data_IF_410849586527
#
_entry.id   IF_410849586527
#
_cell.length_a   1.000
_cell.length_b   1.000
_cell.length_c   1.000
_cell.angle_alpha   90.00
_cell.angle_beta   90.00
_cell.angle_gamma   90.00
#
_symmetry.space_group_name_H-M   'P 1'
#
loop_
_entity.id
_entity.type
_entity.pdbx_description
1 polymer ?
#
# COMPACT_ATOMS: atom_id res chain seq x y z
N UNK A 1 21.92 4.83 6.34
CA UNK A 1 22.14 3.32 5.96
C UNK A 1 22.01 3.12 4.20
N UNK A 2 22.63 2.49 3.95
CA UNK A 2 22.27 2.39 2.42
C UNK A 2 21.09 0.96 1.85
N UNK A 3 20.29 1.72 1.43
CA UNK A 3 19.36 0.80 0.80
C UNK A 3 19.68 -0.50 -0.53
N UNK A 4 18.93 -1.39 0.10
CA UNK A 4 19.58 -2.68 -1.02
C UNK A 4 18.38 -2.57 -1.85
N UNK A 5 18.86 -1.84 -3.26
CA UNK A 5 17.88 -1.66 -4.28
C UNK A 5 18.42 -2.32 -5.71
N UNK A 6 17.37 -2.21 -6.70
CA UNK A 6 17.64 -3.54 -7.80
C UNK A 6 18.42 -3.04 -8.52
N UNK A 7 19.47 -3.03 -9.77
CA UNK A 7 20.60 -3.19 -10.24
C UNK A 7 20.34 -1.97 -11.41
N UNK A 8 19.15 -1.77 -11.80
CA UNK A 8 18.59 -0.80 -12.67
C UNK A 8 18.08 0.78 -11.74
N UNK A 9 18.10 0.36 -10.47
CA UNK A 9 17.82 1.82 -9.74
C UNK A 9 18.89 2.96 -9.44
N UNK A 10 18.84 3.77 -10.34
CA UNK A 10 19.51 5.07 -10.52
C UNK A 10 19.86 6.36 -9.33
N UNK A 11 18.73 6.33 -8.28
CA UNK A 11 18.33 7.12 -7.59
C UNK A 11 19.14 7.05 -6.18
N UNK A 12 19.09 7.75 -5.21
CA UNK A 12 19.75 8.03 -3.90
C UNK A 12 19.89 6.30 -3.11
N UNK A 13 20.78 5.88 -2.87
CA UNK A 13 21.10 4.41 -1.73
C UNK A 13 20.65 4.98 -0.83
N UNK A 14 21.49 6.10 -0.06
CA UNK A 14 21.71 6.71 1.40
C UNK A 14 20.71 7.89 1.11
N UNK A 15 19.71 7.61 1.84
CA UNK A 15 19.30 8.83 2.99
C UNK A 15 19.15 9.20 4.42
N UNK A 16 19.86 10.59 4.67
CA UNK A 16 20.31 10.83 5.82
C UNK A 16 19.37 12.40 5.95
N UNK A 17 18.85 12.29 7.58
CA UNK A 17 17.78 12.80 8.31
C UNK A 17 18.43 13.69 9.30
N UNK A 18 18.64 15.41 9.47
CA UNK A 18 19.24 15.61 10.71
C UNK A 18 18.12 16.42 11.53
N UNK A 19 17.74 16.36 12.43
CA UNK A 19 16.93 17.17 12.96
C UNK A 19 17.12 17.94 14.30
N UNK A 20 17.03 18.85 15.19
CA UNK A 20 17.64 19.08 16.55
C UNK A 20 15.85 19.51 17.40
N UNK A 21 15.68 18.70 18.56
CA UNK A 21 14.42 18.79 18.56
C UNK A 21 14.97 19.72 20.36
N UNK A 22 14.27 20.59 20.29
CA UNK A 22 14.40 21.32 22.10
C UNK A 22 13.86 21.28 22.69
N UNK A 23 12.27 20.41 22.69
CA UNK A 23 11.76 19.64 23.82
C UNK A 23 11.63 18.01 24.05
N UNK A 24 11.59 18.02 24.97
CA UNK A 24 11.50 16.17 25.35
C UNK A 24 10.41 15.79 24.76
N UNK A 25 10.01 14.54 24.98
CA UNK A 25 8.76 13.85 24.78
C UNK A 25 8.57 13.02 23.11
N UNK A 26 7.49 12.48 23.08
CA UNK A 26 7.46 11.90 21.57
C UNK A 26 7.67 13.03 20.69
N UNK A 27 8.70 12.97 19.57
CA UNK A 27 9.39 13.18 18.19
C UNK A 27 8.38 12.66 17.46
N UNK A 28 8.10 13.12 15.82
CA UNK A 28 7.85 12.24 14.62
C UNK A 28 8.69 12.71 13.39
N UNK A 29 9.17 11.72 12.65
CA UNK A 29 9.49 12.33 11.56
C UNK A 29 9.19 11.22 10.31
N UNK A 30 9.03 12.18 9.19
CA UNK A 30 8.50 11.56 8.02
C UNK A 30 9.61 11.67 7.17
N UNK A 31 10.12 10.27 6.85
CA UNK A 31 11.34 9.99 5.98
C UNK A 31 10.73 9.31 4.51
N UNK A 32 11.26 10.52 3.22
CA UNK A 32 11.03 9.76 2.27
C UNK A 32 11.30 8.63 1.92
N UNK A 33 9.70 7.50 1.21
CA UNK A 33 10.16 6.64 1.03
C UNK A 33 10.18 6.36 -0.49
N UNK A 34 10.89 5.32 -1.25
CA UNK A 34 11.72 4.77 -2.60
C UNK A 34 10.49 3.83 -3.35
N UNK A 35 9.88 4.66 -4.15
CA UNK A 35 9.10 4.39 -5.16
C UNK A 35 9.46 2.52 -6.16
N UNK A 36 10.45 1.96 -5.04
CA UNK A 36 10.85 0.41 -5.89
C UNK A 36 10.40 -0.49 -4.65
N UNK A 37 10.03 -1.75 -5.14
CA UNK A 37 10.07 -2.93 -4.29
C UNK A 37 11.65 -2.95 -3.50
N UNK A 38 11.76 -2.49 -2.49
CA UNK A 38 13.60 -2.92 -1.56
C UNK A 38 13.48 -2.95 -0.22
N UNK A 39 13.98 -3.35 0.36
CA UNK A 39 14.47 -4.16 1.53
C UNK A 39 15.46 -2.53 1.85
N UNK A 40 14.93 -2.44 3.40
CA UNK A 40 16.49 -0.94 3.57
C UNK A 40 16.23 -1.07 5.01
N UNK A 41 17.71 -0.75 5.64
CA UNK A 41 17.55 -0.16 6.86
C UNK A 41 17.59 1.22 7.47
N UNK A 42 17.01 1.49 8.66
CA UNK A 42 16.70 2.64 8.95
C UNK A 42 17.73 3.04 10.32
N UNK A 43 18.94 3.45 10.20
CA UNK A 43 19.58 3.70 11.57
C UNK A 43 19.00 4.90 11.98
N UNK A 44 19.23 5.22 13.44
CA UNK A 44 18.59 6.23 14.33
C UNK A 44 19.50 6.27 14.93
N UNK A 45 20.14 8.03 15.15
CA UNK A 45 21.38 8.19 15.85
C UNK A 45 20.78 9.39 17.14
N UNK A 46 20.91 9.68 18.32
CA UNK A 46 20.65 10.59 19.02
C UNK A 46 21.81 11.02 20.01
N UNK A 47 21.66 12.30 19.67
CA UNK A 47 22.84 12.71 20.95
C UNK A 47 22.11 13.54 22.08
N UNK A 48 22.01 13.61 23.20
CA UNK A 48 21.39 13.97 23.83
C UNK A 48 22.23 15.34 24.35
N UNK A 49 21.38 16.15 25.41
CA UNK A 49 22.24 17.57 25.67
C UNK A 49 23.38 17.80 26.82
N UNK A 50 23.40 16.09 27.56
CA UNK A 50 24.42 15.48 28.24
C UNK A 50 25.32 14.79 27.59
N UNK A 51 25.44 14.62 25.96
CA UNK A 51 26.44 14.18 25.23
C UNK A 51 26.25 12.59 25.41
N UNK A 52 25.74 12.20 26.08
CA UNK A 52 25.10 10.65 25.96
C UNK A 52 24.83 10.44 24.42
N UNK A 53 25.20 9.29 23.69
CA UNK A 53 24.72 8.98 22.72
C UNK A 53 24.20 7.54 22.59
N UNK A 54 22.40 7.36 21.66
CA UNK A 54 22.26 6.47 21.96
C UNK A 54 21.87 6.12 19.67
N UNK A 55 22.03 4.94 19.81
CA UNK A 55 21.93 4.44 18.42
C UNK A 55 20.38 3.15 18.38
N UNK A 56 19.97 3.45 17.39
CA UNK A 56 19.01 1.78 17.65
C UNK A 56 18.67 1.69 16.06
N UNK A 57 18.88 0.36 15.11
CA UNK A 57 18.55 -0.19 14.18
C UNK A 57 17.40 -1.20 13.48
N UNK A 58 16.70 -0.34 12.77
CA UNK A 58 15.44 -1.54 12.26
C UNK A 58 15.37 -1.88 10.60
N UNK A 59 14.71 -2.45 10.58
CA UNK A 59 14.57 -3.20 8.76
C UNK A 59 13.54 -2.95 8.17
N UNK A 60 13.50 -2.55 7.04
CA UNK A 60 12.02 -1.67 6.75
C UNK A 60 12.23 -2.45 5.14
N UNK A 61 10.26 -3.00 4.86
CA UNK A 61 10.56 -3.35 3.43
C UNK A 61 9.70 -2.60 2.82
N UNK A 62 10.11 -1.70 1.73
CA UNK A 62 8.78 -1.16 0.60
C UNK A 62 8.11 -2.18 -0.62
N UNK A 63 7.13 -2.41 -0.51
CA UNK A 63 5.89 -3.49 -1.10
C UNK A 63 4.92 -2.79 -1.94
N UNK A 64 5.09 -1.46 -2.18
CA UNK A 64 4.68 -0.44 -2.61
C UNK A 64 3.92 -0.15 -4.28
N UNK A 65 4.07 -1.46 -5.30
CA UNK A 65 3.44 -1.83 -6.34
C UNK A 65 2.71 -2.95 -6.78
N UNK A 66 1.69 -3.29 -5.77
CA UNK A 66 0.64 -4.05 -6.48
C UNK A 66 -0.55 -3.28 -6.37
N UNK A 67 -1.05 -2.24 -6.61
CA UNK A 67 -2.28 -1.32 -6.54
C UNK A 67 -2.56 -1.30 -7.77
N UNK A 68 -1.89 -1.22 -9.26
CA UNK A 68 -1.67 -0.41 -10.72
C UNK A 68 -2.53 -1.56 -11.34
N UNK A 69 -1.68 -3.02 -11.23
CA UNK A 69 -2.39 -4.20 -12.22
C UNK A 69 -3.61 -4.64 -11.17
N UNK A 70 -3.93 -5.02 -9.85
CA UNK A 70 -4.96 -5.36 -9.36
C UNK A 70 -6.11 -4.12 -9.67
N UNK A 71 -6.23 -2.91 -9.78
CA UNK A 71 -6.90 -2.17 -9.83
C UNK A 71 -7.76 -2.46 -11.13
N UNK A 72 -6.95 -2.62 -12.44
CA UNK A 72 -7.10 -3.21 -14.03
C UNK A 72 -8.00 -4.43 -13.75
N UNK A 73 -7.61 -5.40 -13.35
CA UNK A 73 -7.91 -6.59 -13.02
C UNK A 73 -9.26 -6.72 -11.84
N UNK A 74 -9.68 -5.73 -11.42
CA UNK A 74 -10.92 -5.90 -10.46
C UNK A 74 -11.74 -4.61 -11.43
N UNK A 75 -11.72 -3.90 -11.75
CA UNK A 75 -12.28 -3.24 -12.80
C UNK A 75 -12.76 -3.23 -13.95
N UNK A 76 -12.08 -4.19 -14.68
CA UNK A 76 -12.24 -4.94 -16.18
C UNK A 76 -12.92 -6.00 -16.07
N UNK A 77 -13.20 -6.83 -15.40
CA UNK A 77 -14.52 -7.60 -15.39
C UNK A 77 -15.52 -7.16 -14.85
N UNK A 78 -15.65 -6.08 -14.25
CA UNK A 78 -16.97 -5.55 -13.70
C UNK A 78 -17.45 -4.49 -14.81
N UNK A 79 -16.92 -4.19 -15.47
CA UNK A 79 -17.04 -3.41 -16.74
C UNK A 79 -17.80 -3.91 -17.84
N UNK A 80 -16.74 -4.97 -17.94
CA UNK A 80 -17.32 -6.12 -18.69
C UNK A 80 -18.87 -6.93 -18.35
N UNK A 81 -18.99 -7.41 -17.26
CA UNK A 81 -20.46 -7.48 -16.69
C UNK A 81 -21.16 -6.52 -17.05
N UNK A 82 -21.12 -5.20 -17.16
CA UNK A 82 -21.87 -4.09 -17.04
C UNK A 82 -22.30 -4.00 -18.20
N UNK A 83 -21.31 -4.03 -19.45
CA UNK A 83 -21.89 -4.19 -20.64
C UNK A 83 -22.13 -5.27 -20.83
N UNK A 84 -22.52 -6.59 -20.82
CA UNK A 84 -23.02 -7.35 -21.12
C UNK A 84 -24.52 -7.25 -20.28
N UNK A 85 -24.84 -6.93 -19.76
CA UNK A 85 -26.22 -6.47 -19.12
C UNK A 85 -26.79 -5.00 -19.50
N UNK A 86 -25.99 -4.38 -20.47
CA UNK A 86 -26.56 -3.47 -21.30
C UNK A 86 -26.66 -3.70 -22.60
N UNK A 87 -25.95 -4.56 -23.12
CA UNK A 87 -26.00 -5.24 -24.40
C UNK A 87 -26.94 -6.09 -24.63
N UNK A 88 -27.16 -7.12 -23.95
CA UNK A 88 -27.94 -8.43 -23.76
C UNK A 88 -29.36 -8.42 -22.96
N UNK A 89 -30.32 -7.22 -23.50
CA UNK A 89 -31.33 -7.08 -22.67
C UNK A 89 -31.79 -8.36 -21.79
N UNK A 90 -32.61 -8.26 -20.50
CA UNK A 90 -32.42 -9.36 -20.14
C UNK A 90 -34.39 -9.31 -20.48
N UNK A 91 -34.19 -11.16 -20.75
CA UNK A 91 -35.18 -12.00 -21.17
C UNK A 91 -36.50 -11.35 -20.46
N UNK A 92 -37.21 -10.08 -21.03
CA UNK A 92 -38.47 -10.06 -20.83
C UNK A 92 -39.72 -11.07 -20.59
N UNK A 93 -39.70 -11.80 -19.57
CA UNK A 93 -41.12 -12.86 -19.64
C UNK A 93 -40.45 -14.05 -18.80
N UNK A 94 -39.64 -13.86 -17.85
CA UNK A 94 -39.28 -15.53 -16.95
C UNK A 94 -39.88 -14.89 -15.77
N UNK A 95 -40.68 -15.27 -14.85
CA UNK A 95 -40.94 -15.29 -13.64
C UNK A 95 -39.48 -15.77 -12.82
N UNK A 96 -39.01 -14.82 -11.92
CA UNK A 96 -37.68 -15.19 -11.05
C UNK A 96 -38.14 -16.92 -10.41
N UNK A 97 -37.57 -17.65 -10.55
CA UNK A 97 -37.84 -18.67 -9.52
C UNK A 97 -38.34 -18.47 -8.09
N UNK A 98 -39.64 -18.39 -7.69
CA UNK A 98 -40.39 -17.66 -6.18
C UNK A 98 -40.74 -19.43 -5.92
N UNK A 99 -40.43 -19.96 -4.68
CA UNK A 99 -41.03 -20.97 -4.33
C UNK A 99 -42.62 -20.82 -3.46
N UNK A 100 -43.65 -20.81 -4.93
CA UNK A 100 -44.79 -21.17 -4.12
C UNK A 100 -45.31 -22.26 -3.63
N UNK A 101 -45.61 -21.45 -2.16
CA UNK A 101 -46.26 -22.72 -1.15
C UNK A 101 -47.56 -23.33 -1.97
N UNK A 102 -47.51 -24.32 -2.23
CA UNK A 102 -48.67 -24.98 -2.34
C UNK A 102 -49.86 -25.16 -1.62
N UNK A 103 -50.89 -24.17 -0.94
CA UNK A 103 -51.52 -24.75 0.51
C UNK A 103 -53.12 -24.71 -0.26
N UNK A 104 -52.69 -26.56 -0.71
CA UNK A 104 -54.15 -27.08 -1.55
C UNK A 104 -54.57 -27.09 -0.18
N UNK A 105 -56.06 -26.85 0.21
CA UNK A 105 -56.84 -26.78 0.87
C UNK A 105 -58.27 -27.58 0.47
#
# INVERSE_FOLDING_TARGET
TTLLVPGNYQGPRKITHNQIFNQPGKQRIKLPTVNVRTTGTVLVEMVNKNGLYFSDEFSLTFHMHYYKLLKWMLVLPMLGMFGVLVILRPQEGTALPSFSRNTDL
#
